data_IF_872603370770
#
_entry.id   IF_872603370770
#
_cell.length_a   1.000
_cell.length_b   1.000
_cell.length_c   1.000
_cell.angle_alpha   90.00
_cell.angle_beta   90.00
_cell.angle_gamma   90.00
#
_symmetry.space_group_name_H-M   'P 1'
#
loop_
_entity.id
_entity.type
_entity.pdbx_description
1 polymer ?
#
# COMPACT_ATOMS: atom_id res chain seq x y z
N UNK A 1 -4.45 1.12 11.55
CA UNK A 1 -3.58 0.62 10.56
C UNK A 1 -2.15 -0.34 11.91
N UNK A 2 -2.01 -1.65 11.58
CA UNK A 2 -1.30 -2.22 12.74
C UNK A 2 -0.20 -3.29 11.93
N UNK A 3 1.15 -2.41 12.36
CA UNK A 3 2.66 -2.84 11.64
C UNK A 3 2.51 -4.81 11.49
N UNK A 4 2.18 -5.41 12.20
CA UNK A 4 2.18 -6.84 12.34
C UNK A 4 1.35 -6.92 11.17
N UNK A 5 -0.01 -6.93 11.21
CA UNK A 5 -0.63 -7.32 10.24
C UNK A 5 -0.35 -6.83 8.97
N UNK A 6 0.51 -5.24 8.56
CA UNK A 6 0.52 -4.78 7.10
C UNK A 6 2.10 -6.39 6.83
N UNK A 7 2.58 -6.43 7.93
CA UNK A 7 3.80 -7.30 7.29
C UNK A 7 3.04 -8.78 6.89
N UNK A 8 2.18 -9.32 8.20
CA UNK A 8 1.40 -10.75 7.59
C UNK A 8 0.87 -10.52 6.22
N UNK A 9 0.44 -9.40 5.60
CA UNK A 9 -0.07 -9.27 4.34
C UNK A 9 1.20 -9.61 2.86
N UNK A 10 1.80 -8.55 3.43
CA UNK A 10 3.50 -8.70 2.75
C UNK A 10 3.79 -9.85 2.51
N UNK A 11 4.25 -10.81 3.82
CA UNK A 11 4.65 -11.92 3.70
C UNK A 11 3.88 -13.12 3.31
N UNK A 12 2.83 -13.01 3.15
CA UNK A 12 1.83 -13.85 2.50
C UNK A 12 1.67 -13.49 0.99
N UNK A 13 1.94 -12.60 0.29
CA UNK A 13 1.91 -12.26 -0.88
C UNK A 13 3.02 -12.83 -1.31
N UNK A 14 4.38 -12.45 -0.81
CA UNK A 14 5.36 -13.17 -1.43
C UNK A 14 5.37 -14.60 -1.13
N UNK A 15 4.63 -15.19 -0.56
CA UNK A 15 4.34 -16.83 -0.20
C UNK A 15 3.73 -17.20 -1.43
N UNK A 16 2.14 -16.62 -1.55
CA UNK A 16 1.39 -16.61 -2.58
C UNK A 16 2.19 -16.84 -3.97
N UNK A 17 2.67 -15.66 -4.72
CA UNK A 17 3.54 -15.19 -5.92
C UNK A 17 4.28 -16.72 -5.95
N UNK A 18 5.09 -16.90 -5.12
CA UNK A 18 6.33 -18.10 -5.45
C UNK A 18 5.85 -19.69 -5.51
N UNK A 19 4.44 -19.76 -5.25
CA UNK A 19 3.80 -20.93 -5.48
C UNK A 19 2.48 -20.83 -6.78
N UNK A 20 2.69 -20.04 -6.81
CA UNK A 20 2.11 -19.21 -8.92
C UNK A 20 3.06 -19.78 -9.91
N UNK A 21 2.52 -20.24 -11.14
CA UNK A 21 2.77 -21.13 -11.76
C UNK A 21 3.21 -19.76 -12.83
N UNK A 22 2.41 -18.48 -12.69
CA UNK A 22 2.39 -17.37 -13.78
C UNK A 22 2.51 -16.56 -13.34
N UNK A 23 3.15 -15.07 -14.14
CA UNK A 23 2.57 -13.88 -13.18
C UNK A 23 1.20 -13.22 -12.54
N UNK A 24 1.39 -12.82 -11.50
CA UNK A 24 0.30 -12.42 -10.58
C UNK A 24 0.35 -10.56 -10.69
N UNK A 25 -0.83 -9.93 -10.27
CA UNK A 25 -1.02 -8.78 -10.09
C UNK A 25 -2.02 -8.17 -8.90
N UNK A 26 -1.35 -7.75 -7.72
CA UNK A 26 -2.14 -7.78 -6.38
C UNK A 26 -2.50 -5.92 -6.73
N UNK A 27 -3.87 -5.98 -6.49
CA UNK A 27 -3.81 -4.56 -6.48
C UNK A 27 -3.97 -4.44 -4.72
N UNK A 28 -3.81 -3.51 -4.40
CA UNK A 28 -3.84 -2.43 -2.99
C UNK A 28 -4.50 -1.30 -3.03
N UNK A 29 -4.62 -0.92 -2.15
CA UNK A 29 -5.80 0.32 -1.95
C UNK A 29 -5.51 1.08 -0.35
N UNK A 30 -4.71 1.71 -0.19
CA UNK A 30 -4.55 1.46 1.14
C UNK A 30 -5.09 3.47 1.58
N UNK A 31 -6.15 3.41 2.82
CA UNK A 31 -6.02 5.11 3.29
C UNK A 31 -5.39 5.39 3.66
N UNK A 32 -4.94 7.04 3.68
CA UNK A 32 -3.94 7.49 4.72
C UNK A 32 -4.44 8.09 6.23
N UNK A 33 -5.25 7.81 6.88
CA UNK A 33 -5.49 8.29 7.88
C UNK A 33 -4.11 9.35 8.96
N UNK A 34 -4.65 10.44 8.89
CA UNK A 34 -3.89 11.58 9.34
C UNK A 34 -4.18 11.37 10.99
N UNK A 35 -2.88 10.68 12.31
CA UNK A 35 -3.36 10.62 13.39
C UNK A 35 -3.42 11.82 13.96
N UNK A 36 -4.00 12.68 14.54
CA UNK A 36 -3.74 14.37 15.44
C UNK A 36 -3.31 13.04 17.16
N UNK A 37 -2.38 13.61 17.31
CA UNK A 37 -1.98 13.17 19.03
C UNK A 37 -1.79 14.51 19.22
N UNK A 38 -2.61 14.60 20.60
CA UNK A 38 -2.56 15.80 21.30
C UNK A 38 -0.81 15.79 22.23
N UNK A 39 -0.41 15.08 22.09
CA UNK A 39 1.23 14.90 22.78
C UNK A 39 1.98 15.71 21.75
N UNK A 40 1.62 15.54 20.88
CA UNK A 40 2.93 15.93 19.44
C UNK A 40 2.37 16.87 18.61
N UNK A 41 1.03 17.17 18.54
CA UNK A 41 1.00 18.31 17.59
C UNK A 41 1.50 17.86 16.20
N UNK A 42 1.59 16.80 15.58
CA UNK A 42 2.17 16.66 14.34
C UNK A 42 1.22 15.29 13.56
N UNK A 43 1.36 15.43 12.72
CA UNK A 43 0.47 14.69 11.32
C UNK A 43 1.14 13.33 11.33
N UNK A 44 1.15 12.49 12.16
CA UNK A 44 1.75 11.23 12.08
C UNK A 44 1.01 10.32 11.33
N UNK A 45 1.25 9.79 10.15
CA UNK A 45 1.10 8.49 9.37
C UNK A 45 1.64 7.04 9.32
N UNK A 46 2.64 6.58 10.51
CA UNK A 46 3.15 5.86 10.93
C UNK A 46 3.04 4.45 10.07
N UNK A 47 1.87 3.86 10.26
CA UNK A 47 1.67 2.81 9.56
C UNK A 47 1.35 3.07 8.24
N UNK A 48 0.92 4.47 8.02
CA UNK A 48 1.02 4.43 6.08
C UNK A 48 2.38 4.55 5.39
N UNK A 49 3.08 5.07 6.36
CA UNK A 49 4.74 4.73 6.14
C UNK A 49 5.52 3.77 5.95
N UNK A 50 5.18 2.50 7.19
CA UNK A 50 6.02 1.63 7.21
C UNK A 50 4.78 0.41 6.09
N UNK A 51 3.49 0.24 5.27
CA UNK A 51 3.15 -0.01 4.29
C UNK A 51 3.66 0.55 3.34
N UNK A 52 4.21 1.48 2.99
CA UNK A 52 4.98 2.22 1.87
C UNK A 52 6.69 1.60 2.14
N UNK A 53 6.74 1.49 2.93
CA UNK A 53 8.00 0.44 2.75
C UNK A 53 8.64 -0.51 2.97
N UNK A 54 7.53 -1.17 3.20
CA UNK A 54 7.22 -2.73 3.04
C UNK A 54 7.03 -2.89 1.40
N UNK A 55 6.40 -1.99 0.77
CA UNK A 55 6.63 -2.46 -0.59
C UNK A 55 7.50 -1.36 -1.56
N UNK A 56 8.10 -0.57 -0.88
CA UNK A 56 10.09 -0.58 -1.12
C UNK A 56 10.76 -1.75 -1.00
N UNK A 57 10.69 -2.45 0.22
CA UNK A 57 11.32 -3.48 0.47
C UNK A 57 10.63 -4.96 -0.29
N UNK A 58 9.58 -5.09 -0.95
CA UNK A 58 9.17 -6.27 -1.80
C UNK A 58 9.63 -5.97 -3.35
N UNK A 59 9.63 -4.69 -3.85
CA UNK A 59 10.23 -4.19 -4.98
C UNK A 59 11.75 -4.26 -4.75
N UNK A 60 12.50 -4.14 -4.06
CA UNK A 60 13.72 -4.82 -3.91
C UNK A 60 14.25 -5.91 -3.72
N UNK A 61 13.50 -7.12 -3.42
CA UNK A 61 13.51 -8.41 -3.46
C UNK A 61 13.82 -9.05 -4.81
N UNK A 62 15.04 -9.00 -4.73
CA UNK A 62 15.51 -10.25 -6.14
C UNK A 62 15.85 -11.65 -4.87
N UNK A 63 14.65 -12.03 -5.78
CA UNK A 63 14.87 -13.90 -5.28
C UNK A 63 14.66 -14.74 -6.10
N UNK A 64 15.76 -14.99 -7.23
CA UNK A 64 16.64 -15.39 -8.26
C UNK A 64 15.20 -15.38 -9.77
N UNK A 65 14.32 -15.98 -9.18
CA UNK A 65 13.12 -16.52 -10.80
C UNK A 65 11.62 -15.48 -9.93
N UNK A 66 11.72 -14.74 -8.91
CA UNK A 66 10.47 -13.66 -9.01
C UNK A 66 11.10 -12.46 -8.52
N UNK A 67 10.38 -11.36 -9.66
CA UNK A 67 10.41 -10.21 -9.72
C UNK A 67 9.67 -9.53 -9.32
N UNK A 68 9.23 -8.54 -8.01
CA UNK A 68 8.04 -7.71 -7.68
C UNK A 68 8.65 -6.51 -8.90
N UNK A 69 7.25 -5.95 -9.00
CA UNK A 69 7.30 -4.38 -9.61
C UNK A 69 6.42 -3.78 -8.62
N UNK A 70 6.28 -2.59 -8.42
CA UNK A 70 5.45 -1.72 -7.18
C UNK A 70 5.05 -0.28 -8.53
N UNK A 71 4.50 -0.16 -8.67
CA UNK A 71 3.22 1.26 -9.45
C UNK A 71 2.41 1.75 -8.89
N UNK A 72 2.00 2.68 -8.78
CA UNK A 72 1.07 3.90 -8.21
C UNK A 72 0.15 3.56 -9.68
N UNK A 73 -1.23 3.04 -9.31
CA UNK A 73 -2.19 2.93 -10.85
C UNK A 73 -3.42 4.21 -10.56
N UNK A 74 -3.66 4.99 -11.15
CA UNK A 74 -4.70 5.89 -11.55
C UNK A 74 -5.65 5.48 -11.35
N UNK A 75 -6.94 6.06 -10.49
CA UNK A 75 -8.27 5.12 -10.08
C UNK A 75 -9.37 5.49 -11.36
N UNK A 76 -8.89 5.73 -12.65
CA UNK A 76 -9.68 5.90 -13.76
C UNK A 76 -10.55 4.78 -14.42
N UNK A 77 -10.51 3.69 -13.72
CA UNK A 77 -11.10 3.11 -13.21
C UNK A 77 -12.72 2.77 -13.18
N UNK A 78 -13.80 2.19 -13.58
CA UNK A 78 -14.95 2.50 -13.20
C UNK A 78 -14.76 1.36 -11.77
N UNK A 79 -15.34 2.44 -10.63
CA UNK A 79 -15.58 2.05 -9.40
C UNK A 79 -16.98 1.99 -8.97
N UNK A 80 -16.78 0.92 -8.32
CA UNK A 80 -18.14 0.00 -8.10
C UNK A 80 -18.70 0.71 -6.49
N UNK A 81 -17.20 0.75 -5.97
CA UNK A 81 -17.39 1.69 -4.56
C UNK A 81 -17.39 3.06 -4.49
N UNK A 82 -18.10 3.66 -4.70
CA UNK A 82 -18.32 5.40 -4.37
C UNK A 82 -18.07 5.70 -2.78
N UNK A 83 -16.93 5.67 -2.57
CA UNK A 83 -15.92 5.86 -1.22
C UNK A 83 -16.53 7.67 -0.77
N UNK A 84 -17.17 8.30 -0.47
CA UNK A 84 -17.41 9.83 -0.12
C UNK A 84 -16.02 9.93 0.96
N UNK A 85 -14.90 10.47 0.46
CA UNK A 85 -13.96 11.22 0.88
C UNK A 85 -14.16 12.55 1.72
N UNK A 86 -14.15 12.75 3.23
CA UNK A 86 -14.47 13.59 3.63
C UNK A 86 -13.39 14.76 3.58
N UNK A 87 -13.34 16.03 3.64
CA UNK A 87 -12.63 16.96 3.35
C UNK A 87 -11.13 16.34 3.95
N UNK A 88 -11.57 16.37 5.13
CA UNK A 88 -10.21 15.94 6.53
C UNK A 88 -9.33 15.37 6.02
N UNK A 89 -9.62 14.21 5.32
CA UNK A 89 -8.96 12.88 4.69
C UNK A 89 -8.12 13.72 3.45
N UNK A 90 -7.96 14.70 2.72
CA UNK A 90 -7.30 15.54 1.62
C UNK A 90 -6.37 16.01 2.61
N UNK A 91 -5.20 15.38 2.28
CA UNK A 91 -3.42 15.93 2.91
C UNK A 91 -3.52 17.46 1.34
N UNK A 92 -2.63 18.34 2.18
CA UNK A 92 -2.09 19.19 1.00
C UNK A 92 -0.61 18.22 0.41
N UNK A 93 -1.19 17.75 -0.81
CA UNK A 93 0.03 16.82 -1.59
C UNK A 93 -0.61 16.28 -2.77
N UNK A 94 0.25 15.34 -3.34
CA UNK A 94 -0.71 14.74 -4.69
C UNK A 94 -1.26 13.88 -4.28
N UNK A 95 -2.25 13.55 -4.70
CA UNK A 95 -3.06 12.95 -4.15
C UNK A 95 -2.73 11.16 -3.96
N UNK A 96 -3.15 10.77 -2.57
CA UNK A 96 -2.48 9.23 -2.64
C UNK A 96 -3.12 8.33 -3.08
N UNK A 97 -3.00 7.91 -4.60
CA UNK A 97 -3.72 6.93 -5.34
C UNK A 97 -3.41 5.57 -5.12
N UNK A 98 -4.60 4.68 -5.11
CA UNK A 98 -4.26 3.51 -4.77
C UNK A 98 -2.93 2.98 -5.00
N UNK A 99 -2.23 2.25 -4.18
CA UNK A 99 -0.42 1.99 -4.67
C UNK A 99 -0.69 0.02 -5.12
N UNK A 100 -0.16 -0.13 -6.17
CA UNK A 100 -0.83 -0.91 -6.73
C UNK A 100 1.25 -1.94 -6.63
N UNK A 101 0.67 -3.49 -6.25
CA UNK A 101 1.98 -4.00 -6.22
C UNK A 101 2.07 -5.29 -7.46
N UNK A 102 2.64 -5.08 -8.74
CA UNK A 102 3.29 -6.02 -9.38
C UNK A 102 3.78 -7.37 -8.70
N UNK A 103 3.68 -8.48 -8.78
CA UNK A 103 4.24 -9.68 -8.35
C UNK A 103 4.82 -10.62 -9.33
#
# INVERSE_FOLDING_TARGET
YDDDLTDAVFKTLSRLAHRLKNACTAILSVEKRLNFTLRHLDVTCEAYDHFRSCLHALEQLADGKLRFVVEPVEASFPQLLVYERLQQLVGPGPEAGPLVALL
#
